data_IF_733807108308
#
_entry.id   IF_733807108308
#
_cell.length_a   1.000
_cell.length_b   1.000
_cell.length_c   1.000
_cell.angle_alpha   90.00
_cell.angle_beta   90.00
_cell.angle_gamma   90.00
#
_symmetry.space_group_name_H-M   'P 1'
#
loop_
_entity.id
_entity.type
_entity.pdbx_description
1 polymer ?
#
# COMPACT_ATOMS: atom_id res chain seq x y z
N UNK A 1 16.01 -5.93 10.96
CA UNK A 1 15.14 -7.45 11.03
C UNK A 1 15.97 -8.47 10.79
N UNK A 2 15.96 -9.41 11.52
CA UNK A 2 16.28 -10.33 11.33
C UNK A 2 15.95 -11.52 10.13
N UNK A 3 16.90 -11.71 9.15
CA UNK A 3 16.78 -12.74 7.84
C UNK A 3 16.16 -13.87 8.03
N UNK A 4 15.03 -13.74 8.39
CA UNK A 4 14.51 -15.18 9.01
C UNK A 4 12.75 -15.20 8.14
N UNK A 5 13.11 -16.44 6.99
CA UNK A 5 12.07 -16.39 6.28
C UNK A 5 10.87 -16.31 7.10
N UNK A 6 9.49 -15.58 6.37
CA UNK A 6 8.35 -15.46 6.70
C UNK A 6 7.48 -16.41 7.18
N UNK A 7 7.81 -17.41 6.80
CA UNK A 7 7.36 -19.08 7.38
C UNK A 7 7.96 -19.50 8.22
N UNK A 8 8.87 -18.97 9.11
CA UNK A 8 9.75 -19.82 10.33
C UNK A 8 9.50 -18.29 11.59
N UNK A 9 8.83 -17.55 11.35
CA UNK A 9 8.02 -16.33 12.41
C UNK A 9 6.94 -17.02 12.73
N UNK A 10 6.83 -16.64 14.40
CA UNK A 10 5.76 -16.82 15.62
C UNK A 10 4.32 -16.64 15.54
N UNK A 11 3.49 -17.30 15.20
CA UNK A 11 2.59 -16.23 14.62
C UNK A 11 1.88 -15.19 15.39
N UNK A 12 2.60 -14.68 16.19
CA UNK A 12 2.36 -13.32 16.90
C UNK A 12 3.27 -12.19 16.02
N UNK A 13 4.33 -12.86 15.92
CA UNK A 13 5.35 -12.06 14.92
C UNK A 13 4.30 -11.58 13.75
N UNK A 14 4.13 -12.96 13.24
CA UNK A 14 3.09 -12.56 11.41
C UNK A 14 2.15 -12.01 11.88
N UNK A 15 1.16 -11.79 12.83
CA UNK A 15 -0.08 -11.10 13.16
C UNK A 15 1.09 -9.21 13.18
N UNK A 16 1.86 -9.25 14.07
CA UNK A 16 2.28 -7.84 14.15
C UNK A 16 2.69 -7.25 12.59
N UNK A 17 3.43 -8.44 12.35
CA UNK A 17 4.04 -7.96 10.73
C UNK A 17 2.81 -7.71 9.59
N UNK A 18 2.04 -8.42 9.77
CA UNK A 18 0.21 -8.05 9.01
C UNK A 18 -0.28 -6.76 9.37
N UNK A 19 0.19 -6.54 10.49
CA UNK A 19 -0.59 -5.05 11.22
C UNK A 19 -0.16 -4.18 10.94
N UNK A 20 1.70 -3.86 10.76
CA UNK A 20 2.56 -2.61 10.57
C UNK A 20 2.33 -2.60 9.03
N UNK A 21 2.67 -3.45 8.24
CA UNK A 21 2.48 -3.20 7.28
C UNK A 21 0.69 -2.87 6.59
N UNK A 22 -0.19 -3.35 6.94
CA UNK A 22 -1.41 -2.82 6.78
C UNK A 22 -1.77 -1.22 6.97
N UNK A 23 -1.52 -0.89 8.29
CA UNK A 23 -0.91 0.28 8.76
C UNK A 23 -0.23 1.40 7.95
N UNK A 24 0.66 0.66 7.86
CA UNK A 24 1.92 1.56 6.72
C UNK A 24 0.72 1.62 5.09
N UNK A 25 -0.18 0.46 4.39
CA UNK A 25 -0.88 0.60 3.66
C UNK A 25 -1.69 1.92 3.49
N UNK A 26 -2.17 1.88 4.40
CA UNK A 26 -3.83 2.79 4.93
C UNK A 26 -3.03 4.60 5.54
N UNK A 27 -1.78 4.70 5.95
CA UNK A 27 -0.95 5.71 6.06
C UNK A 27 -0.62 6.27 4.48
N UNK A 28 -0.61 5.60 3.34
CA UNK A 28 0.16 5.86 2.31
C UNK A 28 -0.93 6.14 1.38
N UNK A 29 -2.09 5.44 1.93
CA UNK A 29 -3.48 5.54 0.76
C UNK A 29 -3.69 7.31 1.10
N UNK A 30 -4.06 7.22 2.32
CA UNK A 30 -4.16 8.34 3.01
C UNK A 30 -3.65 9.92 2.90
N UNK A 31 -2.45 9.98 3.21
CA UNK A 31 -0.93 10.56 2.74
C UNK A 31 -0.50 10.92 1.51
N UNK A 32 0.08 9.67 1.43
CA UNK A 32 0.65 10.11 -0.21
C UNK A 32 -0.10 9.09 -1.93
N UNK A 33 -1.45 9.09 -1.16
CA UNK A 33 -2.23 8.59 -2.18
C UNK A 33 -3.48 9.34 -3.06
N UNK A 34 -4.10 9.52 -1.80
CA UNK A 34 -5.49 10.40 -2.07
C UNK A 34 -5.02 11.38 -2.20
N UNK A 35 -4.47 12.71 -1.64
CA UNK A 35 -4.04 13.86 -2.06
C UNK A 35 -3.44 14.47 -3.07
N UNK A 36 -2.62 13.11 -4.04
CA UNK A 36 -1.87 13.44 -5.74
C UNK A 36 -3.40 13.19 -6.44
N UNK A 37 -4.18 12.25 -6.38
CA UNK A 37 -5.37 12.35 -6.90
C UNK A 37 -6.31 13.46 -6.55
N UNK A 38 -6.71 13.93 -5.70
CA UNK A 38 -7.34 14.88 -5.45
C UNK A 38 -6.55 16.45 -6.09
N UNK A 39 -5.30 16.35 -5.98
CA UNK A 39 -4.50 17.88 -6.74
C UNK A 39 -5.00 17.22 -8.60
N UNK A 40 -4.33 16.27 -9.08
CA UNK A 40 -4.75 16.13 -10.23
C UNK A 40 -6.11 16.62 -10.51
N UNK A 41 -7.11 16.09 -9.86
CA UNK A 41 -8.71 16.38 -10.30
C UNK A 41 -8.81 17.85 -10.60
N UNK A 42 -8.41 18.23 -9.58
CA UNK A 42 -8.31 19.89 -9.24
C UNK A 42 -7.81 20.34 -10.60
N UNK A 43 -6.78 20.10 -10.63
CA UNK A 43 -5.97 20.68 -11.79
C UNK A 43 -6.42 20.54 -13.12
N UNK A 44 -7.29 19.07 -13.24
CA UNK A 44 -7.88 19.39 -14.55
C UNK A 44 -9.26 20.04 -14.60
N UNK A 45 -10.00 20.38 -13.76
CA UNK A 45 -11.40 20.91 -13.20
C UNK A 45 -10.99 22.26 -14.63
N UNK A 46 -12.95 21.67 -15.36
CA UNK A 46 -12.98 23.41 -15.85
C UNK A 46 -12.69 24.74 -15.48
N UNK A 47 -13.18 24.69 -14.48
CA UNK A 47 -13.62 26.33 -14.11
C UNK A 47 -12.41 27.05 -13.18
N UNK A 48 -11.03 26.14 -12.79
CA UNK A 48 -9.63 25.99 -12.58
C UNK A 48 -8.55 26.31 -13.37
N UNK A 49 -9.22 26.14 -14.86
CA UNK A 49 -8.27 26.30 -16.00
C UNK A 49 -8.16 28.11 -16.51
N UNK A 50 -9.37 28.81 -16.23
CA UNK A 50 -9.05 29.69 -16.32
C UNK A 50 -7.98 30.80 -15.70
N UNK A 51 -7.73 30.23 -14.59
CA UNK A 51 -6.67 31.38 -13.92
C UNK A 51 -5.45 31.07 -13.89
N UNK A 52 -4.90 29.79 -14.49
CA UNK A 52 -3.34 29.06 -14.83
C UNK A 52 -3.85 28.00 -15.58
N UNK A 53 -2.97 28.60 -16.30
CA UNK A 53 -2.73 27.28 -17.75
C UNK A 53 -1.79 26.04 -16.95
N UNK A 54 -2.63 25.18 -17.43
CA UNK A 54 -1.87 24.02 -16.86
C UNK A 54 -1.38 23.30 -18.13
N UNK A 55 -0.14 23.20 -18.67
CA UNK A 55 0.73 22.71 -19.66
C UNK A 55 0.39 21.06 -19.49
N UNK A 56 0.15 20.48 -20.59
CA UNK A 56 -0.01 18.87 -21.03
C UNK A 56 1.35 18.42 -20.04
N UNK A 57 2.98 18.51 -19.85
CA UNK A 57 3.73 18.30 -19.12
C UNK A 57 3.68 18.32 -17.57
N UNK A 58 2.57 19.00 -16.87
CA UNK A 58 1.96 19.09 -15.72
C UNK A 58 1.29 17.92 -15.39
N UNK A 59 0.46 18.10 -16.13
CA UNK A 59 -0.50 17.10 -15.99
C UNK A 59 0.10 15.45 -16.11
N UNK A 60 0.84 15.35 -17.45
CA UNK A 60 2.18 14.23 -17.23
C UNK A 60 2.65 13.66 -15.85
N UNK A 61 3.25 14.88 -15.14
CA UNK A 61 4.05 14.67 -14.24
C UNK A 61 3.08 13.92 -13.05
N UNK A 62 1.88 14.71 -12.39
CA UNK A 62 0.88 14.56 -11.93
C UNK A 62 0.45 13.10 -11.88
N UNK A 63 0.49 12.61 -12.90
CA UNK A 63 0.02 11.44 -12.97
C UNK A 63 1.02 10.28 -13.04
N UNK A 64 2.44 10.69 -13.37
CA UNK A 64 3.46 9.81 -12.81
C UNK A 64 3.62 9.34 -11.48
N UNK A 65 3.55 11.07 -10.80
CA UNK A 65 3.63 11.15 -9.52
C UNK A 65 2.48 10.20 -8.88
N UNK A 66 1.62 9.67 -9.51
CA UNK A 66 0.10 8.84 -8.31
C UNK A 66 0.68 7.54 -8.90
N UNK A 67 1.23 6.90 -10.65
CA UNK A 67 1.35 5.70 -10.71
C UNK A 67 2.66 5.40 -9.60
N UNK A 68 3.92 5.91 -9.67
CA UNK A 68 4.39 5.54 -8.46
C UNK A 68 4.30 5.28 -7.01
N UNK A 69 3.46 6.48 -6.99
CA UNK A 69 2.66 6.23 -5.45
C UNK A 69 1.67 4.94 -5.67
N UNK A 70 0.97 4.53 -6.66
CA UNK A 70 0.14 3.25 -6.52
C UNK A 70 0.93 1.97 -6.75
N UNK A 71 2.10 1.70 -7.43
CA UNK A 71 2.76 0.93 -7.31
C UNK A 71 3.55 0.81 -5.76
N UNK A 72 3.81 2.02 -4.77
CA UNK A 72 4.56 1.65 -3.97
C UNK A 72 3.56 0.80 -3.12
N UNK A 73 2.01 1.23 -2.92
CA UNK A 73 0.95 0.78 -2.43
C UNK A 73 0.64 -0.82 -2.60
N UNK A 74 0.87 -0.91 -4.13
CA UNK A 74 1.20 -2.88 -4.39
C UNK A 74 2.61 -3.08 -4.05
N UNK A 75 3.15 -2.79 -3.57
CA UNK A 75 3.95 -3.62 -2.65
C UNK A 75 3.72 -3.73 -1.19
N UNK A 76 3.03 -2.48 -0.53
CA UNK A 76 2.62 -2.99 0.38
C UNK A 76 1.67 -3.94 0.91
N UNK A 77 0.88 -3.59 -0.44
CA UNK A 77 -0.36 -4.84 -0.20
C UNK A 77 0.41 -6.53 -0.79
N UNK A 78 1.54 -6.47 -1.42
CA UNK A 78 1.90 -7.53 -1.58
C UNK A 78 2.45 -8.36 -0.09
N UNK A 79 3.16 -7.61 0.84
CA UNK A 79 3.76 -7.63 1.89
C UNK A 79 2.58 -8.39 2.64
N UNK A 80 1.55 -7.34 2.83
CA UNK A 80 0.40 -8.14 4.02
C UNK A 80 -0.43 -8.94 3.54
N UNK A 81 -0.76 -9.45 2.05
CA UNK A 81 -0.99 -10.50 1.60
C UNK A 81 -0.11 -12.13 1.97
N UNK A 82 1.52 -11.90 1.86
CA UNK A 82 2.15 -12.59 2.42
C UNK A 82 2.02 -12.95 3.77
N UNK A 83 2.26 -11.97 4.84
CA UNK A 83 1.64 -11.86 6.30
C UNK A 83 0.35 -12.87 6.66
N UNK A 84 -0.65 -12.46 5.82
CA UNK A 84 -1.94 -13.35 5.80
C UNK A 84 -1.84 -14.92 5.57
N UNK A 85 -0.73 -15.05 4.17
CA UNK A 85 -0.96 -16.41 3.72
C UNK A 85 -0.10 -17.22 4.98
N UNK A 86 1.16 -16.28 5.27
CA UNK A 86 2.14 -17.18 6.69
C UNK A 86 1.12 -17.51 7.87
N UNK A 87 0.25 -16.82 8.20
CA UNK A 87 -0.75 -16.55 9.11
C UNK A 87 -1.23 -17.99 9.05
N UNK A 88 -1.96 -18.18 7.78
CA UNK A 88 -3.26 -19.07 7.59
C UNK A 88 -2.84 -20.71 7.55
N UNK A 89 -1.43 -20.37 7.04
CA UNK A 89 -0.34 -21.98 7.20
C UNK A 89 -0.06 -22.35 7.98
N UNK A 90 0.36 -21.54 9.39
CA UNK A 90 0.73 -21.33 10.76
C UNK A 90 -0.54 -21.98 11.71
N UNK A 91 -1.84 -21.42 11.36
CA UNK A 91 -3.03 -22.18 11.98
C UNK A 91 -3.62 -23.70 11.62
N UNK A 92 -3.46 -23.32 10.62
CA UNK A 92 -3.66 -24.79 9.62
C UNK A 92 -2.29 -26.19 10.12
N UNK A 93 -1.48 -25.48 10.39
CA UNK A 93 -0.29 -26.99 11.23
C UNK A 93 -0.61 -26.88 12.81
N UNK A 94 -0.73 -25.54 13.22
CA UNK A 94 -0.70 -25.72 14.76
C UNK A 94 -2.39 -26.30 14.88
N UNK A 95 -3.55 -26.32 13.99
CA UNK A 95 -4.52 -26.86 14.26
C UNK A 95 -3.98 -28.92 14.21
N UNK A 96 -3.23 -29.81 13.13
CA UNK A 96 -3.15 -30.75 12.55
C UNK A 96 -2.32 -31.19 14.18
N UNK A 97 -1.47 -30.43 14.97
CA UNK A 97 -0.97 -30.93 16.13
C UNK A 97 -1.61 -30.96 17.45
N UNK A 98 -2.95 -31.08 17.41
CA UNK A 98 -3.75 -30.96 18.34
C UNK A 98 -4.89 -32.02 18.00
N UNK A 99 -4.62 -32.69 17.02
CA UNK A 99 -5.83 -33.80 16.30
C UNK A 99 -5.00 -34.95 16.73
#
# INVERSE_FOLDING_TARGET
MSDRPIDNLPLRELILGAQQFSRELEEHLEQGFLPKVEKLEAAIRPADQEKVPITDKTVRRQVQDILDSHKFADQLMVKVENYLIAIDKSLQQNVLNQS
#
